data_IF_671691485050
#
_entry.id   IF_671691485050
#
_cell.length_a   1.000
_cell.length_b   1.000
_cell.length_c   1.000
_cell.angle_alpha   90.00
_cell.angle_beta   90.00
_cell.angle_gamma   90.00
#
_symmetry.space_group_name_H-M   'P 1'
#
loop_
_entity.id
_entity.type
_entity.pdbx_description
1 polymer ?
#
# COMPACT_ATOMS: atom_id res chain seq x y z
N UNK A 1 17.56 -21.12 -1.60
CA UNK A 1 16.51 -20.60 -0.45
C UNK A 1 15.70 -19.76 -1.07
N UNK A 2 14.52 -20.56 0.46
CA UNK A 2 13.30 -19.99 0.01
C UNK A 2 13.21 -18.57 0.60
N UNK A 3 13.48 -17.57 -0.39
CA UNK A 3 13.17 -16.21 0.59
C UNK A 3 12.11 -15.99 0.89
N UNK A 4 11.92 -15.64 2.33
CA UNK A 4 10.28 -15.72 2.64
C UNK A 4 9.34 -14.66 1.76
N UNK A 5 8.41 -15.26 1.61
CA UNK A 5 7.29 -14.82 0.69
C UNK A 5 6.67 -13.50 1.71
N UNK A 6 7.06 -12.63 0.91
CA UNK A 6 6.74 -11.19 1.81
C UNK A 6 5.09 -10.73 1.07
N UNK A 7 4.19 -10.36 2.11
CA UNK A 7 2.93 -9.44 1.69
C UNK A 7 2.53 -8.80 2.46
N UNK A 8 1.88 -7.80 1.76
CA UNK A 8 1.01 -7.08 2.90
C UNK A 8 -0.63 -7.41 3.00
N UNK A 9 -0.51 -7.13 4.46
CA UNK A 9 -1.90 -7.66 4.92
C UNK A 9 -2.66 -6.34 4.97
N UNK A 10 -3.88 -6.51 4.95
CA UNK A 10 -4.56 -5.46 5.14
C UNK A 10 -5.65 -5.62 6.09
N UNK A 11 -6.21 -4.60 6.45
CA UNK A 11 -7.00 -4.50 7.95
C UNK A 11 -8.57 -5.20 7.48
N UNK A 12 -9.12 -5.27 6.10
CA UNK A 12 -10.48 -5.51 5.90
C UNK A 12 -9.94 -7.37 5.22
N UNK A 13 -8.69 -7.96 5.43
CA UNK A 13 -7.99 -9.17 5.04
C UNK A 13 -7.80 -9.43 3.86
N UNK A 14 -7.28 -8.62 3.29
CA UNK A 14 -6.79 -8.43 1.99
C UNK A 14 -5.30 -8.58 2.25
N UNK A 15 -4.60 -9.27 0.82
CA UNK A 15 -3.71 -9.80 0.91
C UNK A 15 -2.64 -9.34 -0.66
N UNK A 16 -1.61 -8.88 -0.44
CA UNK A 16 -0.95 -8.21 -1.98
C UNK A 16 0.46 -8.72 -1.72
N UNK A 17 1.14 -9.39 -2.39
CA UNK A 17 2.23 -9.81 -2.63
C UNK A 17 3.38 -8.21 -3.16
N UNK A 18 4.07 -8.43 -1.96
CA UNK A 18 5.03 -7.19 -1.91
C UNK A 18 5.41 -6.50 -3.32
N UNK A 19 6.00 -6.98 -3.99
CA UNK A 19 6.75 -7.00 -5.40
C UNK A 19 5.41 -6.53 -6.41
N UNK A 20 4.80 -6.87 -6.29
CA UNK A 20 3.42 -6.45 -7.10
C UNK A 20 3.45 -5.25 -6.99
N UNK A 21 2.75 -4.79 -5.46
CA UNK A 21 2.53 -3.46 -5.31
C UNK A 21 3.66 -2.62 -5.53
N UNK A 22 4.97 -2.82 -5.32
CA UNK A 22 6.27 -2.17 -5.91
C UNK A 22 5.80 -1.79 -6.84
N UNK A 23 5.53 -2.77 -7.98
CA UNK A 23 5.65 -3.07 -9.18
C UNK A 23 4.41 -1.99 -9.84
N UNK A 24 3.38 -2.21 -9.08
CA UNK A 24 2.07 -1.11 -9.30
C UNK A 24 2.89 0.47 -9.08
N UNK A 25 3.24 0.78 -8.56
CA UNK A 25 4.18 2.05 -7.96
C UNK A 25 5.34 2.33 -9.04
N UNK A 26 5.79 1.76 -9.19
CA UNK A 26 6.86 1.64 -10.66
C UNK A 26 6.68 1.93 -12.22
N UNK A 27 5.17 1.28 -12.38
CA UNK A 27 4.36 1.65 -13.70
C UNK A 27 3.58 2.88 -13.36
N UNK A 28 2.83 2.67 -12.68
CA UNK A 28 1.73 3.89 -12.21
C UNK A 28 2.47 5.52 -12.62
N UNK A 29 1.31 6.26 -13.02
CA UNK A 29 1.30 7.71 -13.13
C UNK A 29 1.02 8.07 -11.52
N UNK A 30 2.36 8.56 -10.99
CA UNK A 30 1.33 9.38 -9.63
C UNK A 30 0.29 10.94 -10.35
N UNK A 31 -0.33 10.04 -8.48
CA UNK A 31 -1.71 11.70 -8.69
C UNK A 31 -1.02 12.69 -7.62
N UNK A 32 -1.40 13.37 -7.67
CA UNK A 32 -1.19 14.66 -6.23
C UNK A 32 -1.86 14.00 -5.16
N UNK A 33 -0.74 14.20 -3.98
CA UNK A 33 -1.99 13.30 -2.89
C UNK A 33 -2.70 14.81 -2.78
N UNK A 34 -3.58 14.46 -1.91
CA UNK A 34 -4.87 15.00 -1.21
C UNK A 34 -4.48 15.24 -0.26
N UNK A 35 -5.31 16.13 0.63
CA UNK A 35 -5.82 16.29 1.89
C UNK A 35 -6.71 14.96 3.01
N UNK A 36 -7.28 14.24 2.11
CA UNK A 36 -7.77 12.74 2.54
C UNK A 36 -6.76 12.04 2.49
N UNK A 37 -5.78 11.96 2.25
CA UNK A 37 -4.54 11.19 2.03
C UNK A 37 -3.97 10.79 3.66
N UNK A 38 -3.16 9.55 3.73
CA UNK A 38 -2.80 9.47 5.14
C UNK A 38 -1.17 10.74 5.00
N UNK A 39 -0.88 11.70 6.11
CA UNK A 39 0.64 11.99 5.93
C UNK A 39 1.50 11.39 6.13
N UNK A 40 2.61 12.02 5.43
CA UNK A 40 3.77 11.48 5.76
C UNK A 40 4.79 12.39 6.36
N UNK A 41 5.18 12.03 7.87
CA UNK A 41 5.99 12.84 8.66
C UNK A 41 7.08 13.31 8.24
N UNK A 42 7.64 12.01 8.01
CA UNK A 42 9.45 12.00 7.87
C UNK A 42 10.01 12.20 6.78
N UNK A 43 9.37 12.85 5.29
CA UNK A 43 10.14 13.74 4.81
C UNK A 43 8.92 13.89 3.62
N UNK A 44 9.30 13.26 2.57
CA UNK A 44 8.59 14.18 1.10
C UNK A 44 7.63 12.80 0.58
N UNK A 45 6.88 12.88 0.13
CA UNK A 45 6.08 12.25 -0.85
C UNK A 45 6.27 12.03 -2.14
N UNK A 46 6.48 11.04 -2.99
CA UNK A 46 6.76 11.38 -4.55
C UNK A 46 6.29 10.75 -5.35
N UNK A 47 5.33 10.41 -4.83
CA UNK A 47 3.87 9.57 -5.67
C UNK A 47 2.89 8.73 -4.47
N UNK A 48 1.57 9.68 -4.87
CA UNK A 48 0.16 8.14 -4.36
C UNK A 48 -0.34 8.07 -5.63
N UNK A 49 -0.79 6.73 -5.22
CA UNK A 49 -1.59 6.04 -6.48
C UNK A 49 -2.83 5.05 -5.74
N UNK A 50 -4.00 6.08 -6.10
CA UNK A 50 -5.26 5.11 -6.12
C UNK A 50 -5.66 3.98 -6.39
N UNK A 51 -6.43 3.06 -5.97
CA UNK A 51 -7.23 1.64 -6.51
C UNK A 51 -7.99 1.62 -6.13
N UNK A 52 -9.08 0.94 -6.38
CA UNK A 52 -10.18 0.18 -5.29
C UNK A 52 -10.28 -1.58 -6.18
N UNK A 53 -10.77 -1.90 -5.27
CA UNK A 53 -10.43 -3.93 -5.82
C UNK A 53 -11.95 -4.21 -4.78
N UNK A 54 -12.61 -5.37 -5.12
CA UNK A 54 -13.76 -5.97 -4.66
C UNK A 54 -13.17 -7.50 -3.74
N UNK A 55 -13.37 -7.04 -2.31
CA UNK A 55 -12.93 -8.01 -1.49
C UNK A 55 -13.85 -8.59 -0.84
N UNK A 56 -14.37 -9.59 -0.64
CA UNK A 56 -15.37 -10.06 -0.05
C UNK A 56 -16.87 -9.76 -0.58
N UNK A 57 -16.89 -9.29 -1.75
CA UNK A 57 -18.13 -8.76 -2.01
C UNK A 57 -18.22 -7.11 -1.18
N UNK A 58 -17.43 -6.90 -0.83
CA UNK A 58 -17.32 -5.38 -0.51
C UNK A 58 -16.21 -4.47 -1.35
N UNK A 59 -16.70 -2.98 -1.75
CA UNK A 59 -15.69 -2.19 -2.73
C UNK A 59 -14.91 -1.83 -1.86
N UNK A 60 -13.12 -2.61 -2.04
CA UNK A 60 -12.61 -1.66 -0.50
C UNK A 60 -11.25 -0.66 -1.23
N UNK A 61 -11.17 0.38 -1.07
CA UNK A 61 -10.10 1.13 -1.41
C UNK A 61 -8.67 1.62 -0.99
N UNK A 62 -7.67 1.15 -1.60
CA UNK A 62 -6.58 1.31 -1.09
C UNK A 62 -5.19 2.22 -1.92
N UNK A 63 -4.48 2.91 -1.27
CA UNK A 63 -3.41 3.74 -1.66
C UNK A 63 -2.47 3.20 -1.27
N UNK A 64 -1.22 3.67 -2.31
CA UNK A 64 0.23 3.04 -2.09
C UNK A 64 0.91 5.03 -2.36
N UNK A 65 1.76 4.83 -1.31
CA UNK A 65 2.70 6.56 -1.28
C UNK A 65 3.91 5.66 -1.67
N UNK A 66 4.66 6.25 -2.40
CA UNK A 66 6.54 6.46 -2.25
C UNK A 66 7.23 7.33 -1.94
N UNK A 67 7.67 7.10 -0.87
CA UNK A 67 8.10 8.00 0.10
C UNK A 67 9.75 8.41 0.00
N UNK A 68 9.89 9.00 0.14
CA UNK A 68 11.71 9.51 0.66
C UNK A 68 12.36 8.64 1.25
N UNK A 69 12.16 8.20 2.29
CA UNK A 69 12.87 7.22 3.54
C UNK A 69 12.42 5.60 3.59
N UNK A 70 13.22 4.97 3.84
CA UNK A 70 12.91 3.56 4.13
C UNK A 70 11.35 3.48 5.16
N UNK A 71 10.63 2.46 4.75
CA UNK A 71 10.35 1.74 3.54
C UNK A 71 10.24 1.78 2.13
N UNK A 72 10.25 3.42 1.65
CA UNK A 72 9.97 3.80 0.35
C UNK A 72 8.43 3.71 -0.12
N UNK A 73 7.49 2.54 0.54
CA UNK A 73 6.42 2.43 -0.01
C UNK A 73 5.78 2.32 1.11
N UNK A 74 4.50 2.87 1.34
CA UNK A 74 4.12 2.99 2.55
C UNK A 74 2.53 2.29 1.74
N UNK A 75 1.51 1.50 2.46
CA UNK A 75 0.63 0.78 1.75
C UNK A 75 -0.50 0.46 2.60
N UNK A 76 -1.27 1.55 1.96
CA UNK A 76 -3.22 1.20 3.11
C UNK A 76 -4.13 1.23 2.18
N UNK A 77 -5.04 0.47 3.19
CA UNK A 77 -6.58 0.52 3.44
C UNK A 77 -7.10 1.78 3.73
N UNK A 78 -7.88 2.34 2.88
CA UNK A 78 -8.14 4.13 2.64
C UNK A 78 -9.76 4.31 2.75
N UNK A 79 -10.43 2.61 2.67
CA UNK A 79 -12.19 2.52 2.33
C UNK A 79 -12.97 3.21 3.37
N UNK A 80 -12.45 3.15 4.59
CA UNK A 80 -13.27 3.96 6.34
C UNK A 80 -12.27 4.69 6.78
N UNK A 81 -11.12 4.49 7.30
CA UNK A 81 -9.88 5.23 8.05
C UNK A 81 -9.08 4.58 7.21
N UNK A 82 -7.59 5.95 7.12
CA UNK A 82 -6.50 5.50 6.64
C UNK A 82 -6.24 4.44 7.39
N UNK A 83 -5.51 3.09 7.43
CA UNK A 83 -4.68 2.48 7.97
C UNK A 83 -3.58 1.40 6.98
N UNK A 84 -2.41 1.92 7.51
CA UNK A 84 -1.12 0.84 6.98
C UNK A 84 -1.76 -0.39 7.11
N UNK A 85 -1.17 -1.47 6.36
CA UNK A 85 -1.40 -2.75 5.87
C UNK A 85 0.28 -3.01 6.51
N UNK A 86 -0.04 -4.39 6.98
CA UNK A 86 1.68 -4.69 7.54
C UNK A 86 2.17 -5.73 6.99
N UNK A 87 3.66 -5.72 6.86
CA UNK A 87 4.42 -6.48 6.21
C UNK A 87 4.35 -8.01 6.93
N UNK A 88 3.53 -8.80 6.09
CA UNK A 88 3.90 -10.10 6.92
C UNK A 88 4.78 -11.32 6.21
N UNK A 89 5.88 -12.24 7.07
CA UNK A 89 6.77 -13.35 6.25
C UNK A 89 5.42 -14.68 6.35
N UNK A 90 5.12 -14.85 5.47
CA UNK A 90 3.89 -15.89 5.13
C UNK A 90 5.47 -17.30 5.80
N UNK A 91 6.30 -17.24 5.64
CA UNK A 91 6.79 -18.65 5.55
C UNK A 91 7.55 -18.62 7.44
N UNK A 92 7.12 -17.46 7.98
CA UNK A 92 7.44 -17.88 9.52
C UNK A 92 6.70 -18.22 10.70
#
# INVERSE_FOLDING_TARGET
>A
AVYGEFIYECWDGARFDIDTIKHYALLGTPEQATVLDPPYEDGKIYGVYHFTKSINNKKSKYLVQTVEKEPFILFFDVTSFARECQIIDINA
#
